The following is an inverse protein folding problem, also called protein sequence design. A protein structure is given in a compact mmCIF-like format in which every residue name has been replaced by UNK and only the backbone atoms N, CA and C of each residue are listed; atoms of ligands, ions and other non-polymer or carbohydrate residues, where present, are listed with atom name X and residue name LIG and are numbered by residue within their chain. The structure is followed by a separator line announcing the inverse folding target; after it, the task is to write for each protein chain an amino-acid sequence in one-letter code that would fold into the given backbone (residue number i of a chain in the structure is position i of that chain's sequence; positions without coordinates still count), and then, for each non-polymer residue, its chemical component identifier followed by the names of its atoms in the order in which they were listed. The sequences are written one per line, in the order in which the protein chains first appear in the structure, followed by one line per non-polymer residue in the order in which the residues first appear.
data_IF_705707611620
#
_entry.id   IF_705707611620
#
_cell.length_a   1.000
_cell.length_b   1.000
_cell.length_c   1.000
_cell.angle_alpha   90.00
_cell.angle_beta   90.00
_cell.angle_gamma   90.00
#
_symmetry.space_group_name_H-M   'P 1'
#
loop_
_entity.id
_entity.type
_entity.pdbx_description
1 polymer ?
#
# COMPACT_ATOMS: atom_id res chain seq x y z
N UNK A 1 -18.93 -1.53 21.89
CA UNK A 1 -17.48 -0.86 22.62
C UNK A 1 -17.25 -2.30 23.71
N UNK A 2 -16.00 -2.81 23.47
CA UNK A 2 -14.72 -2.20 22.68
C UNK A 2 -13.59 -3.60 22.66
N UNK A 3 -13.46 -4.22 21.00
CA UNK A 3 -12.73 -4.68 21.06
C UNK A 3 -11.80 -4.05 20.89
N UNK A 4 -10.98 -3.73 22.06
CA UNK A 4 -10.13 -2.11 22.27
C UNK A 4 -8.41 -2.74 21.75
N UNK A 5 -7.99 -2.72 20.79
CA UNK A 5 -6.66 -1.99 20.60
C UNK A 5 -5.52 -1.79 20.96
N UNK A 6 -5.49 -3.22 22.16
CA UNK A 6 -4.65 -3.67 22.54
C UNK A 6 -3.40 -4.79 22.02
N UNK A 7 -3.57 -5.23 20.77
CA UNK A 7 -2.78 -6.35 20.32
C UNK A 7 -2.01 -5.83 19.55
N UNK A 8 -2.12 -4.36 19.21
CA UNK A 8 -2.15 -3.80 17.70
C UNK A 8 0.03 -3.09 18.16
N UNK A 9 0.05 -2.55 19.09
CA UNK A 9 1.38 -1.85 20.36
C UNK A 9 2.49 -2.50 20.50
N UNK A 10 2.27 -4.17 20.52
CA UNK A 10 3.65 -4.47 21.15
C UNK A 10 4.88 -5.26 20.78
N UNK A 11 4.32 -5.57 19.49
CA UNK A 11 5.73 -6.54 18.50
C UNK A 11 6.47 -5.73 17.62
N UNK A 12 6.31 -4.38 17.21
CA UNK A 12 7.61 -4.31 16.07
C UNK A 12 9.03 -4.06 16.79
N UNK A 13 8.89 -4.16 18.27
CA UNK A 13 10.57 -3.61 18.54
C UNK A 13 11.28 -4.87 19.42
N UNK A 14 10.82 -6.34 19.19
CA UNK A 14 11.34 -7.31 19.41
C UNK A 14 11.83 -8.79 18.31
N UNK A 15 10.73 -8.50 17.40
CA UNK A 15 11.19 -9.12 15.79
C UNK A 15 10.61 -8.71 14.81
N UNK A 16 10.26 -7.36 14.22
CA UNK A 16 10.91 -6.78 13.18
C UNK A 16 11.03 -7.71 11.92
N UNK A 17 9.93 -8.19 10.95
CA UNK A 17 9.89 -9.26 10.12
C UNK A 17 10.51 -8.39 8.91
N UNK A 18 11.28 -8.56 8.29
CA UNK A 18 11.81 -8.51 7.53
C UNK A 18 11.13 -7.39 6.05
N UNK A 19 11.15 -6.82 5.44
CA UNK A 19 10.34 -5.65 4.68
C UNK A 19 9.74 -6.92 3.90
N UNK A 20 10.72 -7.62 3.08
CA UNK A 20 10.10 -8.90 2.28
C UNK A 20 9.03 -9.85 2.58
N UNK A 21 9.35 -10.33 3.92
CA UNK A 21 8.02 -11.54 4.67
C UNK A 21 7.06 -10.60 4.82
N UNK A 22 6.91 -9.18 5.24
CA UNK A 22 5.67 -8.80 4.83
C UNK A 22 4.41 -8.40 4.20
N UNK A 23 5.85 -7.83 3.10
CA UNK A 23 5.19 -8.21 1.56
C UNK A 23 5.04 -9.25 1.02
N UNK A 24 5.36 -10.03 0.83
CA UNK A 24 5.11 -11.48 0.47
C UNK A 24 3.10 -12.32 1.30
N UNK A 25 3.65 -11.66 2.53
CA UNK A 25 2.45 -12.04 3.63
C UNK A 25 1.27 -11.39 3.46
N UNK A 26 1.45 -9.82 2.83
CA UNK A 26 0.27 -9.11 2.21
C UNK A 26 -0.53 -9.25 0.86
N UNK A 27 0.38 -10.05 0.36
CA UNK A 27 -0.15 -10.08 -1.21
C UNK A 27 -0.71 -11.29 -0.97
N UNK A 28 -0.44 -12.12 -0.31
CA UNK A 28 -0.58 -13.28 0.06
C UNK A 28 -2.31 -13.59 0.49
N UNK A 29 -2.21 -12.93 1.69
CA UNK A 29 -3.15 -12.18 2.07
C UNK A 29 -4.72 -11.68 1.18
N UNK A 30 -4.07 -10.99 0.51
CA UNK A 30 -4.70 -10.24 -0.86
C UNK A 30 -4.92 -10.95 -1.78
N UNK A 31 -4.79 -11.82 -2.22
CA UNK A 31 -5.00 -13.08 -3.54
C UNK A 31 -5.64 -14.00 -2.85
N UNK A 32 -5.44 -14.42 -1.43
CA UNK A 32 -6.45 -15.28 -0.99
C UNK A 32 -7.87 -14.69 -0.78
N UNK A 33 -8.29 -13.61 -0.82
CA UNK A 33 -9.10 -12.81 -0.16
C UNK A 33 -9.39 -13.26 1.09
N UNK A 34 -8.80 -13.12 2.01
CA UNK A 34 -8.93 -14.51 3.39
C UNK A 34 -9.49 -12.73 4.58
N UNK A 35 -9.57 -11.30 4.11
CA UNK A 35 -9.11 -10.48 4.57
C UNK A 35 -10.28 -9.26 3.63
N UNK A 36 -11.28 -8.41 4.42
CA UNK A 36 -11.46 -7.46 4.19
C UNK A 36 -10.19 -5.82 3.78
N UNK A 37 -11.12 -5.45 2.87
CA UNK A 37 -10.05 -4.64 2.40
C UNK A 37 -9.52 -3.45 3.18
N UNK A 38 -10.44 -2.62 4.60
CA UNK A 38 -10.47 -2.21 5.70
C UNK A 38 -9.11 -2.64 6.73
N UNK A 39 -9.22 -4.18 6.78
CA UNK A 39 -8.28 -4.85 7.60
C UNK A 39 -6.80 -5.22 6.77
N UNK A 40 -6.64 -5.16 5.51
CA UNK A 40 -5.66 -5.11 4.95
C UNK A 40 -4.80 -3.64 5.00
N UNK A 41 -5.71 -3.32 4.94
CA UNK A 41 -5.56 -1.46 4.68
C UNK A 41 -4.43 -1.07 6.37
N UNK A 42 -4.91 -1.88 7.20
CA UNK A 42 -4.71 -1.74 8.36
C UNK A 42 -3.40 -2.27 8.65
N UNK A 43 -2.63 -3.50 7.96
CA UNK A 43 -1.93 -4.29 7.98
C UNK A 43 -0.95 -4.09 6.76
N UNK A 44 -1.25 -3.11 6.28
CA UNK A 44 -0.03 -2.85 5.02
C UNK A 44 0.49 -1.11 6.32
N UNK A 45 -0.15 -0.59 7.00
CA UNK A 45 0.18 0.55 7.80
C UNK A 45 0.71 0.34 8.81
N UNK A 46 0.47 -1.19 8.97
CA UNK A 46 1.52 -1.61 10.29
C UNK A 46 3.11 -2.11 10.19
N UNK A 47 2.89 -2.65 9.03
CA UNK A 47 4.23 -3.06 8.18
C UNK A 47 4.74 -2.07 7.47
N UNK A 48 4.08 -0.73 7.37
CA UNK A 48 4.91 0.53 7.15
C UNK A 48 5.41 1.10 8.16
N UNK A 49 4.86 1.18 9.22
CA UNK A 49 5.69 1.41 10.15
C UNK A 49 6.52 0.89 11.17
N UNK A 50 6.98 -0.44 10.65
CA UNK A 50 7.99 -1.45 10.89
C UNK A 50 8.90 -0.73 10.02
N UNK A 51 8.61 -0.95 8.85
CA UNK A 51 9.66 -0.87 7.48
C UNK A 51 9.11 0.30 6.53
N UNK A 52 9.69 1.77 7.13
CA UNK A 52 8.87 2.86 6.49
C UNK A 52 9.51 3.11 4.85
N UNK A 53 10.95 2.42 5.20
CA UNK A 53 11.60 2.44 3.61
C UNK A 53 11.37 1.35 2.40
N UNK A 54 10.53 1.27 2.97
CA UNK A 54 10.46 -0.37 1.81
C UNK A 54 9.56 0.16 0.27
N UNK A 55 9.92 0.47 -0.67
CA UNK A 55 9.76 0.83 -1.42
C UNK A 55 8.44 -0.38 -2.23
N UNK A 56 8.83 -1.60 -1.89
CA UNK A 56 7.90 -2.48 -2.17
C UNK A 56 6.44 -2.53 -1.48
N UNK A 57 6.74 -2.46 -0.26
CA UNK A 57 5.34 -2.00 0.32
C UNK A 57 4.27 -0.76 -0.35
N UNK A 58 5.36 -0.35 -0.63
CA UNK A 58 4.61 0.88 -0.72
C UNK A 58 4.03 0.92 -2.00
N UNK A 59 4.41 0.16 -3.40
CA UNK A 59 3.52 -0.21 -4.16
C UNK A 59 2.76 -1.29 -3.98
N UNK A 60 2.75 -1.94 -3.62
CA UNK A 60 2.23 -2.68 -3.00
C UNK A 60 0.51 -2.41 -2.59
N UNK A 61 0.36 -1.44 -1.88
CA UNK A 61 -0.56 -0.40 -1.00
C UNK A 61 -1.03 0.09 -2.18
N UNK A 62 -0.68 1.32 -2.54
CA UNK A 62 -0.76 1.41 -4.04
C UNK A 62 -1.54 0.55 -4.84
N UNK A 63 -0.95 -0.60 -5.73
CA UNK A 63 -2.13 -1.32 -6.00
C UNK A 63 -3.18 -2.01 -5.64
N UNK A 64 -3.09 -2.08 -4.48
CA UNK A 64 -3.97 -3.10 -3.70
C UNK A 64 -5.41 -1.91 -3.51
N UNK A 65 -4.96 -0.69 -3.02
CA UNK A 65 -5.67 0.71 -3.62
C UNK A 65 -6.54 0.73 -4.68
N UNK A 66 -5.85 0.73 -6.00
CA UNK A 66 -6.38 0.63 -7.19
C UNK A 66 -7.01 -0.68 -7.67
N UNK A 67 -7.33 -2.34 -7.10
CA UNK A 67 -7.85 -2.99 -7.61
C UNK A 67 -8.62 -2.87 -6.98
N UNK A 68 -9.15 -2.48 -5.42
CA UNK A 68 -10.57 -2.50 -4.32
C UNK A 68 -11.01 -0.69 -4.88
N UNK A 69 -10.55 -0.21 -6.39
CA UNK A 69 -11.01 0.74 -6.57
C UNK A 69 -11.43 2.14 -5.68
N UNK A 70 -10.56 1.95 -4.88
CA UNK A 70 -10.11 3.37 -4.46
C UNK A 70 -9.69 4.80 -5.23
N UNK A 71 -10.23 5.67 -4.83
CA UNK A 71 -10.35 7.05 -5.60
C UNK A 71 -8.73 7.69 -5.80
N UNK A 72 -8.58 8.42 -6.76
CA UNK A 72 -7.21 8.48 -7.36
C UNK A 72 -6.38 9.31 -6.30
N UNK A 73 -7.19 10.32 -5.55
CA UNK A 73 -6.36 11.15 -4.21
C UNK A 73 -6.00 10.12 -3.55
N UNK A 74 -6.97 8.91 -2.71
CA UNK A 74 -6.01 8.40 -1.85
C UNK A 74 -5.08 7.38 -2.57
N UNK A 75 -5.06 7.09 -3.61
CA UNK A 75 -3.23 6.29 -4.41
C UNK A 75 -2.36 7.03 -4.25
N UNK A 76 -2.73 8.50 -4.46
CA UNK A 76 -1.50 9.57 -4.72
C UNK A 76 -0.94 9.90 -3.41
N UNK A 77 -1.91 9.76 -2.87
CA UNK A 77 -1.11 10.66 -1.17
C UNK A 77 -0.19 9.15 -0.92
N UNK A 78 -0.71 8.16 -0.94
CA UNK A 78 0.23 6.53 -0.08
C UNK A 78 1.22 6.97 -1.19
N UNK A 79 1.48 7.24 -2.50
CA UNK A 79 2.51 7.53 -2.95
C UNK A 79 3.65 8.69 -3.15
N UNK A 80 2.64 9.79 -2.80
CA UNK A 80 3.48 11.07 -2.51
C UNK A 80 3.84 11.21 -0.61
N UNK A 81 3.71 10.33 -0.16
CA UNK A 81 4.23 9.80 1.40
C UNK A 81 5.28 8.57 1.54
N UNK A 82 5.21 8.00 0.66
CA UNK A 82 6.31 7.32 -0.04
C UNK A 82 7.66 8.38 -0.09
N UNK A 83 7.03 9.01 -0.78
CA UNK A 83 8.32 9.97 -1.63
C UNK A 83 8.59 10.58 -0.80
N UNK A 84 8.09 11.32 0.46
CA UNK A 84 8.80 12.19 1.64
C UNK A 84 9.21 11.55 2.62
N UNK A 85 8.86 9.96 2.97
CA UNK A 85 9.68 8.81 3.83
C UNK A 85 11.06 9.64 4.70
N UNK A 86 11.30 9.64 3.29
CA UNK A 86 13.19 10.18 3.29
C UNK A 86 13.59 8.69 3.04
N UNK A 87 14.82 8.79 3.02
CA UNK A 87 16.15 7.43 3.00
C UNK A 87 15.53 6.36 1.61
N UNK A 88 15.36 6.95 0.12
CA UNK A 88 15.42 6.23 -0.24
C UNK A 88 16.69 6.60 -1.26
N UNK A 89 17.71 5.61 -2.13
CA UNK A 89 17.87 5.54 -3.62
C UNK A 89 17.83 6.51 -4.68
N UNK A 90 17.95 7.13 -5.31
CA UNK A 90 17.69 7.53 -6.40
C UNK A 90 17.00 6.59 -7.26
N UNK A 91 17.50 5.13 -7.75
CA UNK A 91 16.60 4.39 -7.85
C UNK A 91 15.35 4.06 -7.33
N UNK A 92 15.34 3.65 -5.90
CA UNK A 92 14.28 3.71 -5.25
C UNK A 92 12.67 4.85 -5.73
N UNK A 93 13.46 6.01 -5.74
CA UNK A 93 12.28 7.42 -6.05
C UNK A 93 12.40 7.40 -7.55
N UNK A 94 12.95 6.70 -8.35
CA UNK A 94 12.78 6.76 -10.19
C UNK A 94 11.47 5.59 -10.59
N UNK A 95 11.76 4.22 -9.15
CA UNK A 95 10.91 3.69 -9.21
C UNK A 95 9.64 4.00 -8.73
N UNK A 96 9.27 4.73 -7.57
CA UNK A 96 8.26 5.38 -7.09
C UNK A 96 7.46 6.15 -8.06
N UNK A 97 8.17 6.98 -8.39
CA UNK A 97 7.76 8.42 -10.08
C UNK A 97 6.90 7.62 -10.98
N UNK A 98 7.68 6.46 -11.47
CA UNK A 98 7.09 5.47 -12.48
C UNK A 98 5.89 4.79 -11.98
N UNK A 99 5.94 4.58 -10.40
CA UNK A 99 4.78 3.65 -10.04
C UNK A 99 3.43 5.16 -9.75
N UNK A 100 3.46 5.91 -9.35
CA UNK A 100 2.97 7.30 -9.82
C UNK A 100 1.94 7.32 -10.94
N UNK A 101 2.93 7.56 -12.01
CA UNK A 101 2.70 7.42 -13.48
C UNK A 101 1.69 6.39 -13.68
N UNK A 102 2.20 4.97 -13.49
CA UNK A 102 1.24 3.83 -13.92
C UNK A 102 -0.12 3.91 -13.25
N UNK A 103 0.34 4.23 -12.38
CA UNK A 103 -1.23 4.45 -10.74
C UNK A 103 -2.48 5.14 -11.52
N UNK A 104 -1.55 6.49 -11.98
CA UNK A 104 -2.57 7.50 -12.88
C UNK A 104 -3.50 6.99 -14.10
N UNK A 105 -1.88 6.57 -14.89
CA UNK A 105 -3.05 6.13 -16.01
C UNK A 105 -3.92 4.94 -16.04
N UNK A 106 -3.64 3.56 -15.05
CA UNK A 106 -4.57 2.84 -14.93
C UNK A 106 -5.83 3.25 -14.62
N UNK A 107 -5.84 4.32 -13.35
CA UNK A 107 -7.08 4.45 -12.96
C UNK A 107 -8.00 5.84 -14.12
N UNK A 108 -7.03 6.72 -14.78
CA UNK A 108 -7.86 7.45 -16.27
C UNK A 108 -8.25 6.52 -17.08
N UNK A 109 -7.57 5.71 -17.27
CA UNK A 109 -7.92 4.37 -18.31
C UNK A 109 -9.18 4.10 -18.38
N UNK A 110 -9.66 3.28 -16.61
CA UNK A 110 -10.92 3.01 -16.08
C UNK A 110 -11.93 3.75 -16.23
N UNK A 111 -11.35 4.85 -15.79
CA UNK A 111 -12.64 6.31 -15.93
C UNK A 111 -12.89 6.15 -17.19
N UNK A 112 -12.76 6.45 -18.06
CA UNK A 112 -12.09 6.84 -19.34
C UNK A 112 -13.44 5.36 -19.98
N UNK A 113 -13.36 4.09 -19.48
CA UNK A 113 -13.44 3.16 -20.51
C UNK A 113 -14.95 3.02 -19.52
N UNK A 114 -15.46 3.59 -18.42
CA UNK A 114 -16.22 3.46 -17.59
C UNK A 114 -17.56 4.57 -18.10
N UNK A 115 -17.00 5.74 -18.53
CA UNK A 115 -17.91 6.95 -19.10
C UNK A 115 -18.32 6.59 -20.84
N UNK A 116 -17.77 5.57 -21.37
CA UNK A 116 -17.97 4.99 -22.92
C UNK A 116 -18.97 3.88 -22.87
N UNK A 117 -19.59 3.47 -21.72
CA UNK A 117 -19.94 2.43 -21.70
C UNK A 117 -21.80 2.88 -21.40
N UNK A 118 -22.14 4.17 -20.79
CA UNK A 118 -23.38 4.81 -20.77
C UNK A 118 -23.12 5.76 -21.78
#
# INVERSE_FOLDING_TARGET
MSCNQLELDNDCRSHSLPSGVWADALIHLEVTNRMPYNSLLAWYRRALSCCPYSVRLWCQLADCQLRHGAPWPAVRDTLDAALNSGLHSESDLALLDAKLRFCAAVYFYRNLLETKRH
#
